data_IF_267977125672
#
_entry.id   IF_267977125672
#
_cell.length_a   1.000
_cell.length_b   1.000
_cell.length_c   1.000
_cell.angle_alpha   90.00
_cell.angle_beta   90.00
_cell.angle_gamma   90.00
#
_symmetry.space_group_name_H-M   'P 1'
#
loop_
_entity.id
_entity.type
_entity.pdbx_description
1 polymer ?
#
# COMPACT_ATOMS: atom_id res chain seq x y z
N UNK A 1 -2.68 -13.53 13.70
CA UNK A 1 -2.35 -12.81 12.51
C UNK A 1 -4.08 -12.80 11.97
N UNK A 2 -4.44 -11.52 11.34
CA UNK A 2 -6.00 -11.27 10.57
C UNK A 2 -5.24 -11.24 9.23
N UNK A 3 -6.34 -11.76 8.00
CA UNK A 3 -6.43 -10.73 6.58
C UNK A 3 -7.73 -9.37 6.75
N UNK A 4 -7.55 -8.41 6.41
CA UNK A 4 -7.91 -7.77 6.75
C UNK A 4 -8.47 -7.30 4.75
N UNK A 5 -9.81 -6.93 4.45
CA UNK A 5 -10.24 -6.58 3.18
C UNK A 5 -11.08 -5.65 2.99
N UNK A 6 -10.32 -4.56 1.93
CA UNK A 6 -11.15 -3.53 1.60
C UNK A 6 -11.52 -3.97 0.34
N UNK A 7 -12.73 -2.77 -0.12
CA UNK A 7 -12.52 -2.17 -1.40
C UNK A 7 -13.91 -1.12 -1.45
N UNK A 8 -13.11 -0.31 -2.91
CA UNK A 8 -14.25 0.65 -2.96
C UNK A 8 -13.64 0.63 -4.45
N UNK A 9 -14.95 1.80 -5.43
CA UNK A 9 -15.51 2.00 -6.31
C UNK A 9 -14.44 3.13 -6.72
N UNK A 10 -13.56 3.07 -7.57
CA UNK A 10 -13.19 4.50 -8.33
C UNK A 10 -13.36 4.93 -9.38
N UNK A 11 -13.64 6.15 -10.10
CA UNK A 11 -14.53 6.09 -10.77
C UNK A 11 -13.24 7.12 -12.04
N UNK A 12 -12.78 6.21 -11.91
CA UNK A 12 -11.69 6.24 -13.16
C UNK A 12 -11.03 5.01 -13.56
N UNK A 13 -10.54 5.05 -14.86
CA UNK A 13 -10.07 3.50 -15.10
C UNK A 13 -9.54 2.72 -14.36
N UNK A 14 -8.68 1.48 -14.78
CA UNK A 14 -7.84 0.49 -14.13
C UNK A 14 -6.81 1.15 -14.15
N UNK A 15 -6.13 1.79 -15.20
CA UNK A 15 -4.93 1.98 -15.43
C UNK A 15 -4.06 3.31 -14.59
N UNK A 16 -5.26 3.83 -14.43
CA UNK A 16 -5.14 5.64 -13.70
C UNK A 16 -4.97 5.03 -12.29
N UNK A 17 -6.11 4.24 -11.43
CA UNK A 17 -6.33 3.97 -10.34
C UNK A 17 -4.51 3.26 -9.98
N UNK A 18 -4.19 2.00 -10.83
CA UNK A 18 -2.61 1.51 -10.55
C UNK A 18 -1.69 3.06 -10.47
N UNK A 19 -1.90 3.30 -11.73
CA UNK A 19 -0.50 4.38 -11.46
C UNK A 19 -0.50 5.30 -10.17
N UNK A 20 -1.85 6.03 -10.08
CA UNK A 20 -2.05 6.72 -9.15
C UNK A 20 -1.58 6.02 -8.01
N UNK A 21 -2.18 4.79 -7.54
CA UNK A 21 -1.40 4.51 -6.71
C UNK A 21 -0.01 4.04 -6.03
N UNK A 22 0.54 3.74 -7.42
CA UNK A 22 2.15 3.11 -7.24
C UNK A 22 2.95 4.47 -6.78
N UNK A 23 2.76 5.57 -8.53
CA UNK A 23 3.45 6.83 -8.50
C UNK A 23 4.33 7.34 -7.40
N UNK A 24 5.15 7.49 -7.19
CA UNK A 24 6.05 8.50 -5.85
C UNK A 24 5.09 9.83 -5.11
N UNK A 25 5.14 10.76 -5.95
CA UNK A 25 4.20 11.78 -5.07
C UNK A 25 2.96 11.43 -4.65
N UNK A 26 1.96 10.79 -5.41
CA UNK A 26 0.68 10.06 -5.29
C UNK A 26 0.81 9.70 -4.20
N UNK A 27 1.50 8.90 -4.22
CA UNK A 27 1.57 7.32 -3.20
C UNK A 27 1.70 8.13 -1.63
N UNK A 28 2.72 9.08 -1.65
CA UNK A 28 2.91 10.11 -0.42
C UNK A 28 1.98 10.81 -0.12
N UNK A 29 0.50 11.11 -1.01
CA UNK A 29 -0.41 11.90 -0.42
C UNK A 29 -1.40 10.94 -0.05
N UNK A 30 -1.72 9.93 -0.28
CA UNK A 30 -3.09 8.62 -0.22
C UNK A 30 -2.21 8.03 1.14
N UNK A 31 -1.51 7.50 1.24
CA UNK A 31 -0.68 7.01 2.39
C UNK A 31 -0.20 7.91 3.64
N UNK A 32 -0.55 9.52 3.55
CA UNK A 32 -0.26 10.34 4.51
C UNK A 32 -1.59 10.03 5.42
N UNK A 33 -2.78 9.64 5.30
CA UNK A 33 -3.77 9.16 6.14
C UNK A 33 -3.13 7.60 7.20
N UNK A 34 -2.20 7.00 6.89
CA UNK A 34 -1.14 6.32 7.65
C UNK A 34 -0.06 7.09 8.75
N UNK A 35 0.35 7.79 8.10
CA UNK A 35 1.23 8.74 8.49
C UNK A 35 1.88 9.50 7.83
N UNK A 36 1.67 10.73 8.42
CA UNK A 36 2.68 11.74 7.45
C UNK A 36 4.42 11.44 7.07
N UNK A 37 4.36 12.09 5.74
CA UNK A 37 5.94 11.42 5.65
C UNK A 37 6.04 10.20 4.89
N UNK A 38 4.82 8.78 5.02
CA UNK A 38 4.97 7.92 4.49
C UNK A 38 5.63 8.08 2.94
N UNK A 39 6.39 7.15 2.74
CA UNK A 39 7.37 7.11 1.14
C UNK A 39 7.81 5.86 0.90
N UNK A 40 8.11 6.15 -0.29
CA UNK A 40 8.95 4.14 -0.23
C UNK A 40 10.26 4.68 -1.35
N UNK A 41 11.18 3.51 -1.17
CA UNK A 41 12.58 3.50 -1.92
C UNK A 41 12.32 2.32 -2.50
N UNK A 42 12.94 2.51 -3.74
CA UNK A 42 12.76 0.87 -4.42
C UNK A 42 12.05 0.84 -6.04
N UNK A 43 11.63 -0.17 -6.32
CA UNK A 43 11.19 -0.58 -7.63
C UNK A 43 9.50 -1.17 -7.79
N UNK A 44 8.78 -1.46 -8.55
CA UNK A 44 7.54 -2.26 -8.38
C UNK A 44 7.34 -3.34 -9.66
N UNK A 45 8.80 -3.67 -9.56
CA UNK A 45 8.82 -4.66 -10.62
C UNK A 45 8.74 -5.83 -9.85
N UNK A 46 8.37 -7.25 -10.45
CA UNK A 46 8.30 -8.48 -9.62
C UNK A 46 9.66 -8.58 -9.72
N UNK A 47 10.00 -8.89 -8.30
CA UNK A 47 11.54 -9.45 -6.94
C UNK A 47 12.40 -8.20 -6.82
N UNK A 48 11.52 -6.94 -7.11
CA UNK A 48 12.37 -6.08 -6.11
C UNK A 48 12.29 -5.85 -5.25
N UNK A 49 13.36 -5.47 -4.52
CA UNK A 49 13.25 -5.08 -3.20
C UNK A 49 12.50 -3.49 -2.94
N UNK A 50 10.96 -3.51 -2.11
CA UNK A 50 10.88 -1.87 -1.87
C UNK A 50 10.43 -1.78 -0.51
N UNK A 51 11.28 -0.24 -0.40
CA UNK A 51 11.07 -0.04 1.41
C UNK A 51 10.01 0.54 1.27
N UNK A 52 9.45 0.42 2.59
CA UNK A 52 7.95 1.11 3.14
C UNK A 52 8.42 2.01 4.42
N UNK A 53 8.93 2.99 4.01
CA UNK A 53 9.18 3.98 5.08
C UNK A 53 8.50 5.43 5.44
N UNK A 54 8.58 5.76 6.91
CA UNK A 54 7.58 6.39 7.63
C UNK A 54 8.85 7.96 7.80
N UNK A 55 8.71 9.38 8.42
CA UNK A 55 9.39 10.45 7.94
C UNK A 55 11.38 10.17 8.96
N UNK A 56 11.15 9.40 9.80
CA UNK A 56 11.95 9.05 10.73
C UNK A 56 12.46 8.09 9.72
N UNK A 57 12.11 7.35 8.59
CA UNK A 57 12.99 6.49 7.68
C UNK A 57 12.90 5.28 8.27
N UNK A 58 12.22 4.81 9.25
CA UNK A 58 11.72 3.64 9.67
C UNK A 58 10.57 3.03 9.21
N UNK A 59 10.57 1.68 9.00
CA UNK A 59 9.00 0.90 8.24
C UNK A 59 9.45 -0.52 8.28
N UNK A 60 9.26 -0.80 6.48
CA UNK A 60 9.04 -2.10 6.78
C UNK A 60 10.28 -2.66 5.19
N UNK A 61 11.01 -3.36 4.93
CA UNK A 61 11.80 -3.89 4.18
C UNK A 61 10.36 -5.32 3.60
N UNK A 62 10.47 -4.96 1.86
CA UNK A 62 9.78 -5.88 1.29
C UNK A 62 10.14 -6.09 -0.04
N UNK A 63 9.14 -7.27 -0.65
CA UNK A 63 9.68 -7.48 -1.98
C UNK A 63 8.41 -7.69 -2.38
N UNK A 64 8.64 -7.31 -3.89
CA UNK A 64 7.18 -6.92 -4.93
C UNK A 64 7.39 -8.51 -5.25
N UNK A 65 6.05 -9.28 -4.65
CA UNK A 65 6.12 -10.76 -4.91
C UNK A 65 5.35 -11.40 -6.57
N UNK A 66 4.63 -10.42 -7.01
CA UNK A 66 3.67 -10.23 -8.54
C UNK A 66 3.25 -8.53 -8.51
N UNK A 67 3.63 -8.27 -9.46
CA UNK A 67 2.82 -7.23 -10.74
C UNK A 67 2.37 -7.45 -11.63
N UNK A 68 1.20 -7.36 -12.56
CA UNK A 68 0.32 -7.43 -13.39
C UNK A 68 -0.48 -5.98 -13.36
N UNK A 69 0.62 -5.30 -14.86
CA UNK A 69 -0.10 -3.31 -14.89
C UNK A 69 -1.66 -3.28 -14.56
N UNK A 70 -1.62 -2.83 -13.72
CA UNK A 70 -3.42 -2.20 -14.09
C UNK A 70 -4.55 -3.24 -13.53
N UNK A 71 -3.46 -4.86 -12.92
CA UNK A 71 -4.37 -6.06 -13.00
C UNK A 71 -4.25 -6.33 -10.77
N UNK A 72 -3.06 -6.22 -10.77
CA UNK A 72 -2.66 -7.27 -9.64
C UNK A 72 -1.38 -6.94 -9.06
N UNK A 73 -0.84 -6.06 -7.61
CA UNK A 73 -0.11 -6.12 -7.04
C UNK A 73 -0.27 -6.93 -5.73
N UNK A 74 1.38 -7.76 -5.85
CA UNK A 74 1.01 -8.56 -4.85
C UNK A 74 2.22 -8.15 -3.69
N UNK A 75 2.21 -7.26 -2.61
CA UNK A 75 3.57 -7.30 -1.65
C UNK A 75 3.91 -8.17 -0.59
N UNK A 76 4.85 -8.51 -0.30
CA UNK A 76 5.43 -9.54 0.82
C UNK A 76 6.53 -8.49 1.25
N UNK A 77 6.09 -8.57 2.97
CA UNK A 77 6.51 -7.72 3.89
C UNK A 77 7.62 -8.53 4.07
N UNK A 78 8.50 -8.34 4.44
CA UNK A 78 9.73 -9.45 4.84
C UNK A 78 10.74 -9.15 6.30
N UNK A 79 10.51 -7.25 6.58
CA UNK A 79 11.12 -7.26 7.97
C UNK A 79 10.74 -6.12 8.16
N UNK A 80 11.75 -5.42 9.24
CA UNK A 80 11.43 -3.90 9.54
C UNK A 80 12.65 -3.62 9.14
N UNK A 81 12.30 -1.96 9.37
CA UNK A 81 13.94 -1.21 9.25
C UNK A 81 13.72 -0.41 10.65
N UNK A 82 14.85 -0.21 11.38
CA UNK A 82 14.70 0.24 12.38
C UNK A 82 16.34 0.70 12.55
N UNK A 83 16.40 2.52 12.56
CA UNK A 83 17.78 3.12 12.64
C UNK A 83 18.73 2.51 11.91
N UNK A 84 17.98 2.67 10.54
CA UNK A 84 18.87 2.37 9.37
C UNK A 84 18.81 0.72 8.69
N UNK A 85 18.96 -0.05 10.35
CA UNK A 85 18.87 -1.45 10.21
C UNK A 85 17.98 -2.42 9.66
N UNK A 86 18.17 -3.22 8.68
CA UNK A 86 17.20 -4.30 7.87
C UNK A 86 17.13 -5.12 9.38
N UNK A 87 16.08 -5.82 9.49
CA UNK A 87 15.97 -6.95 10.49
C UNK A 87 14.80 -7.72 9.65
N UNK A 88 15.30 -8.82 9.31
CA UNK A 88 14.50 -10.03 9.01
C UNK A 88 14.41 -11.59 9.41
N UNK A 89 14.83 -11.38 10.59
CA UNK A 89 15.23 -12.58 11.30
C UNK A 89 14.95 -12.87 12.86
N UNK A 90 14.88 -11.86 13.29
CA UNK A 90 14.45 -11.65 15.21
C UNK A 90 13.45 -12.32 14.86
N UNK A 91 13.10 -12.87 16.38
CA UNK A 91 12.30 -14.01 16.93
C UNK A 91 10.89 -12.62 16.29
N UNK A 92 11.33 -11.46 17.20
CA UNK A 92 9.30 -10.35 17.01
C UNK A 92 9.18 -10.54 15.61
N UNK A 93 10.18 -10.32 14.11
CA UNK A 93 10.20 -10.34 12.82
C UNK A 93 9.23 -11.83 12.50
N UNK A 94 9.91 -12.79 12.87
CA UNK A 94 9.50 -13.85 12.65
C UNK A 94 8.16 -14.14 13.10
N UNK A 95 7.63 -13.46 14.11
CA UNK A 95 6.26 -13.55 14.73
C UNK A 95 5.11 -13.45 13.70
N UNK A 96 5.61 -12.41 13.00
CA UNK A 96 4.68 -11.95 12.09
C UNK A 96 5.07 -11.97 10.60
N UNK A 97 6.41 -12.03 9.91
CA UNK A 97 6.67 -12.36 8.85
C UNK A 97 6.65 -13.32 8.25
N UNK A 98 6.62 -13.85 6.76
CA UNK A 98 6.55 -12.69 5.76
C UNK A 98 4.80 -12.42 5.98
N UNK A 99 4.41 -10.97 5.91
CA UNK A 99 2.75 -10.77 5.80
C UNK A 99 2.51 -10.31 4.41
N UNK A 100 1.54 -10.48 3.80
CA UNK A 100 1.37 -9.74 2.33
C UNK A 100 0.32 -8.69 2.42
N UNK A 101 0.32 -7.77 1.55
CA UNK A 101 -0.30 -7.03 1.11
C UNK A 101 -0.99 -6.97 -1.19
N UNK A 102 -2.42 -7.18 -1.16
CA UNK A 102 -2.54 -7.22 -2.49
C UNK A 102 -3.84 -6.47 -2.87
N UNK A 103 -3.06 -5.91 -4.17
CA UNK A 103 -4.31 -5.24 -4.65
C UNK A 103 -4.72 -5.44 -5.83
N UNK A 104 -5.95 -5.42 -5.95
CA UNK A 104 -6.72 -6.41 -7.22
C UNK A 104 -7.44 -5.08 -7.68
N UNK A 105 -7.35 -4.88 -8.79
CA UNK A 105 -7.71 -3.86 -9.81
C UNK A 105 -8.76 -5.03 -11.19
N UNK A 106 -10.15 -4.13 -10.79
CA UNK A 106 -10.85 -4.60 -11.66
C UNK A 106 -12.15 -3.68 -12.11
N UNK A 107 -11.86 -3.61 -13.54
CA UNK A 107 -13.05 -2.72 -14.44
C UNK A 107 -14.47 -2.90 -14.00
N UNK A 108 -15.58 -2.05 -13.95
CA UNK A 108 -16.53 -1.98 -13.49
C UNK A 108 -17.23 -0.87 -14.16
N UNK A 109 -18.33 -0.89 -14.42
CA UNK A 109 -19.28 0.41 -14.84
C UNK A 109 -18.72 1.55 -14.10
N UNK A 110 -18.61 2.15 -14.74
CA UNK A 110 -18.44 3.72 -14.00
C UNK A 110 -16.97 3.88 -13.11
N UNK A 111 -16.39 2.78 -13.47
CA UNK A 111 -14.61 3.16 -13.24
C UNK A 111 -13.91 1.42 -12.57
N UNK A 112 -13.39 1.45 -11.81
CA UNK A 112 -12.64 0.41 -11.15
C UNK A 112 -13.13 -0.28 -9.57
N UNK A 113 -13.07 -1.03 -9.05
CA UNK A 113 -13.33 -1.62 -8.02
C UNK A 113 -12.11 -2.18 -7.68
N UNK A 114 -11.24 -1.08 -6.54
CA UNK A 114 -10.01 -1.38 -5.96
C UNK A 114 -10.26 -2.73 -4.68
N UNK A 115 -9.73 -3.59 -4.33
CA UNK A 115 -9.96 -4.64 -3.41
C UNK A 115 -8.20 -4.71 -3.01
N UNK A 116 -8.35 -4.47 -1.61
CA UNK A 116 -7.17 -4.58 -0.83
C UNK A 116 -7.57 -5.85 0.35
N UNK A 117 -6.02 -6.61 0.06
CA UNK A 117 -6.38 -7.59 0.60
C UNK A 117 -4.90 -7.42 1.74
N UNK A 118 -4.73 -6.96 3.09
CA UNK A 118 -3.60 -6.72 3.52
C UNK A 118 -3.71 -7.89 5.36
N UNK A 119 -2.21 -8.55 5.41
CA UNK A 119 -2.18 -9.24 6.49
C UNK A 119 -1.81 -8.23 7.95
N UNK A 120 -2.64 -7.96 8.88
CA UNK A 120 -2.14 -7.55 10.00
C UNK A 120 -1.70 -8.61 11.40
N UNK A 121 -1.40 -8.25 12.04
CA UNK A 121 -1.46 -8.73 13.49
C UNK A 121 -1.93 -7.76 14.75
N UNK A 122 -1.85 -8.71 15.44
CA UNK A 122 -2.93 -8.19 16.69
C UNK A 122 -3.05 -6.43 16.92
N UNK A 123 -2.03 -6.19 17.43
CA UNK A 123 -1.80 -4.73 17.97
C UNK A 123 -2.45 -3.89 16.83
N UNK A 124 -2.41 -4.15 15.38
CA UNK A 124 -2.17 -3.10 14.66
C UNK A 124 -3.95 -3.33 14.06
N UNK A 125 -4.52 -4.40 14.19
CA UNK A 125 -5.97 -4.63 13.84
C UNK A 125 -7.21 -3.56 13.69
N UNK A 126 -7.09 -3.06 14.74
CA UNK A 126 -8.14 -1.90 15.22
C UNK A 126 -7.48 -0.34 14.13
N UNK A 127 -6.24 -0.27 14.71
CA UNK A 127 -5.60 0.82 13.35
C UNK A 127 -5.68 0.75 12.13
N UNK A 128 -5.06 -0.72 11.46
CA UNK A 128 -5.49 -1.01 10.01
C UNK A 128 -6.98 -0.34 9.48
N UNK A 129 -7.92 -1.20 10.50
CA UNK A 129 -9.42 -1.38 10.12
C UNK A 129 -9.92 -0.46 9.83
N UNK A 130 -9.14 1.32 10.98
CA UNK A 130 -9.97 2.13 10.74
C UNK A 130 -9.19 3.46 9.41
N UNK A 131 -7.90 3.10 9.52
CA UNK A 131 -6.94 3.86 8.38
C UNK A 131 -7.34 3.78 7.14
N UNK A 132 -7.27 1.89 6.71
CA UNK A 132 -7.44 1.47 5.29
C UNK A 132 -8.35 2.94 4.74
N UNK A 133 -9.64 2.52 5.17
CA UNK A 133 -10.62 3.02 4.40
C UNK A 133 -10.52 4.99 4.13
N UNK A 134 -9.92 5.36 5.30
CA UNK A 134 -9.33 7.06 4.87
C UNK A 134 -8.50 6.96 3.74
N UNK A 135 -7.49 5.94 3.68
CA UNK A 135 -6.42 6.19 3.07
C UNK A 135 -7.20 6.20 1.25
N UNK A 136 -8.20 4.89 1.51
CA UNK A 136 -8.17 4.46 -0.32
C UNK A 136 -9.59 5.71 0.18
N UNK A 137 -10.21 6.71 0.53
CA UNK A 137 -10.89 7.54 0.36
C UNK A 137 -10.13 8.69 -0.49
N UNK A 138 -8.88 8.88 0.20
CA UNK A 138 -8.13 9.97 -0.39
C UNK A 138 -7.69 9.38 -1.84
N UNK A 139 -7.05 8.05 -1.89
CA UNK A 139 -6.81 7.71 -3.21
C UNK A 139 -7.93 7.88 -4.98
N UNK A 140 -9.32 7.42 -3.69
CA UNK A 140 -10.22 8.04 -4.82
C UNK A 140 -10.63 9.08 -5.31
N UNK A 141 -10.66 10.23 -4.13
CA UNK A 141 -10.20 11.82 -4.69
C UNK A 141 -9.59 11.75 -5.66
N UNK A 142 -8.15 11.79 -5.54
CA UNK A 142 -6.98 11.58 -6.42
C UNK A 142 -7.26 11.27 -7.70
N UNK A 143 -7.80 10.27 -7.73
CA UNK A 143 -8.17 9.68 -9.10
C UNK A 143 -8.73 10.20 -9.90
N UNK A 144 -10.14 10.87 -9.31
CA UNK A 144 -11.13 11.71 -9.53
C UNK A 144 -11.14 12.62 -10.04
N UNK A 145 -9.90 13.30 -9.84
CA UNK A 145 -9.69 14.28 -10.44
C UNK A 145 -9.82 15.53 -9.27
N UNK A 146 -9.50 14.98 -7.59
CA UNK A 146 -10.16 16.42 -7.08
C UNK A 146 -8.87 17.42 -7.08
N UNK A 147 -9.22 18.63 -6.30
CA UNK A 147 -9.04 19.60 -6.24
C UNK A 147 -8.30 20.08 -7.69
N UNK A 148 -8.57 20.29 -8.29
CA UNK A 148 -8.22 20.74 -9.66
C UNK A 148 -6.65 21.43 -9.19
N UNK A 149 -7.76 21.74 -8.67
CA UNK A 149 -6.22 22.26 -8.77
C UNK A 149 -5.36 21.74 -8.82
N UNK A 150 -5.26 21.31 -8.69
CA UNK A 150 -4.61 21.01 -8.84
C UNK A 150 -3.68 20.67 -9.16
N UNK A 151 -3.71 20.97 -9.51
CA UNK A 151 -3.42 21.58 -10.67
C UNK A 151 -2.58 21.22 -10.55
#
# INVERSE_FOLDING_TARGET
>A
MTTQHFDILIHAPPERVWRTMLFSPTYERWTSAFCEGSRYEGGWDAGQTIRFLGPNGEGMVSVVAEHRPAEFVSIRHLGMIVQGVEDTSSEAVRAWAPCHENYHFTAEAGGTRLRVAADVFGTYEAYMAETWPRALARLKSICEGEAPCVS
#
